data_IF_154942695850
#
_entry.id   IF_154942695850
#
_cell.length_a   1.000
_cell.length_b   1.000
_cell.length_c   1.000
_cell.angle_alpha   90.00
_cell.angle_beta   90.00
_cell.angle_gamma   90.00
#
_symmetry.space_group_name_H-M   'P 1'
#
loop_
_entity.id
_entity.type
_entity.pdbx_description
1 polymer ?
#
# COMPACT_ATOMS: atom_id res chain seq x y z
N UNK A 1 -18.17 4.51 -4.44
CA UNK A 1 -16.79 5.36 -3.64
C UNK A 1 -16.24 5.88 -4.94
N UNK A 2 -15.36 7.07 -4.81
CA UNK A 2 -14.66 7.15 -5.47
C UNK A 2 -12.92 7.28 -5.19
N UNK A 3 -12.26 6.23 -5.92
CA UNK A 3 -10.40 6.16 -5.41
C UNK A 3 -9.65 7.33 -6.62
N UNK A 4 -8.58 7.53 -5.91
CA UNK A 4 -7.58 7.59 -6.17
C UNK A 4 -6.53 7.19 -5.89
N UNK A 5 -5.36 7.27 -6.92
CA UNK A 5 -3.96 6.89 -6.12
C UNK A 5 -2.75 7.61 -5.82
N UNK A 6 -1.84 7.26 -5.56
CA UNK A 6 -0.84 8.40 -5.06
C UNK A 6 0.65 7.63 -4.87
N UNK A 7 1.13 7.44 -5.57
CA UNK A 7 2.68 7.11 -5.56
C UNK A 7 3.95 8.26 -5.08
N UNK A 8 5.01 7.70 -5.29
CA UNK A 8 6.19 8.14 -5.15
C UNK A 8 7.10 7.86 -6.11
N UNK A 9 8.06 8.67 -6.90
CA UNK A 9 9.29 8.12 -7.62
C UNK A 9 10.46 9.15 -8.00
N UNK A 10 11.57 9.50 -7.67
CA UNK A 10 12.22 10.31 -7.55
C UNK A 10 13.58 10.10 -7.66
N UNK A 11 14.54 10.69 -8.17
CA UNK A 11 16.12 10.48 -7.84
C UNK A 11 16.66 9.94 -8.95
N UNK A 12 17.44 9.01 -9.56
CA UNK A 12 18.15 8.91 -10.64
C UNK A 12 16.95 7.65 -11.01
N UNK A 13 16.50 8.06 -12.57
CA UNK A 13 16.05 7.08 -13.02
C UNK A 13 16.01 5.96 -13.04
N UNK A 14 14.94 4.87 -12.85
CA UNK A 14 15.01 3.43 -12.35
C UNK A 14 13.79 2.37 -13.58
N UNK A 15 14.43 1.97 -14.69
CA UNK A 15 13.34 1.62 -15.86
C UNK A 15 12.44 0.49 -15.05
N UNK A 16 13.14 0.25 -14.14
CA UNK A 16 12.22 -1.11 -13.46
C UNK A 16 10.87 -0.14 -12.22
N UNK A 17 11.00 0.62 -11.89
CA UNK A 17 10.27 1.80 -11.23
C UNK A 17 9.35 2.24 -12.07
N UNK A 18 9.83 2.51 -13.61
CA UNK A 18 8.71 3.13 -14.38
C UNK A 18 7.98 2.49 -15.00
N UNK A 19 8.73 0.94 -15.14
CA UNK A 19 7.59 -0.06 -15.64
C UNK A 19 6.44 -0.82 -14.25
N UNK A 20 6.71 -0.43 -13.36
CA UNK A 20 6.08 -0.80 -12.33
C UNK A 20 4.71 0.53 -12.07
N UNK A 21 5.42 1.71 -12.41
CA UNK A 21 4.12 2.95 -12.50
C UNK A 21 3.26 2.92 -13.51
N UNK A 22 3.87 2.37 -14.61
CA UNK A 22 3.09 2.11 -15.94
C UNK A 22 2.25 0.99 -16.09
N UNK A 23 2.57 0.10 -14.97
CA UNK A 23 1.56 -1.43 -14.95
C UNK A 23 0.20 -0.86 -14.38
N UNK A 24 -0.02 0.52 -13.39
CA UNK A 24 -0.85 0.92 -12.82
C UNK A 24 -1.51 1.45 -13.81
N UNK A 25 -0.91 2.23 -14.62
CA UNK A 25 -2.11 2.96 -15.75
C UNK A 25 -2.81 2.54 -16.33
N UNK A 26 -2.84 0.98 -17.09
CA UNK A 26 -3.74 0.45 -17.35
C UNK A 26 -5.00 0.41 -16.50
N UNK A 27 -4.56 -0.09 -15.35
CA UNK A 27 -5.97 -0.53 -14.42
C UNK A 27 -6.58 1.24 -14.04
N UNK A 28 -5.85 2.33 -14.16
CA UNK A 28 -6.26 3.32 -13.79
C UNK A 28 -7.01 3.85 -14.59
N UNK A 29 -7.11 3.40 -16.37
CA UNK A 29 -7.90 3.65 -17.46
C UNK A 29 -8.82 2.66 -17.28
N UNK A 30 -8.55 1.46 -16.89
CA UNK A 30 -9.77 0.71 -16.91
C UNK A 30 -11.24 0.46 -16.17
N UNK A 31 -10.66 1.29 -15.13
CA UNK A 31 -11.73 2.13 -13.42
C UNK A 31 -11.83 3.31 -13.45
N UNK A 32 -11.01 4.11 -14.38
CA UNK A 32 -11.52 5.46 -14.21
C UNK A 32 -10.79 5.93 -12.94
N UNK A 33 -9.08 5.97 -12.61
CA UNK A 33 -8.93 5.73 -10.98
C UNK A 33 -8.00 7.41 -11.49
N UNK A 34 -7.83 8.43 -11.07
CA UNK A 34 -7.02 9.28 -11.48
C UNK A 34 -5.68 8.80 -10.25
N UNK A 35 -4.67 9.30 -11.07
CA UNK A 35 -3.39 9.06 -10.10
C UNK A 35 -2.08 10.45 -10.20
N UNK A 36 -1.69 10.13 -9.24
CA UNK A 36 -0.81 11.28 -8.42
C UNK A 36 0.42 10.60 -8.12
N UNK A 37 1.60 11.29 -8.99
CA UNK A 37 2.97 10.63 -9.08
C UNK A 37 3.90 11.97 -7.92
N UNK A 38 4.72 11.81 -7.34
CA UNK A 38 5.68 12.46 -6.77
C UNK A 38 6.80 12.27 -7.22
N UNK A 39 7.06 13.13 -8.00
CA UNK A 39 8.50 13.03 -8.89
C UNK A 39 9.33 13.91 -8.34
N UNK A 40 9.96 14.44 -6.94
CA UNK A 40 10.41 15.30 -6.86
C UNK A 40 10.35 15.14 -5.05
N UNK A 41 11.57 14.93 -4.56
CA UNK A 41 11.78 15.46 -2.78
C UNK A 41 11.54 16.18 -2.37
N UNK A 42 10.28 16.46 -1.16
CA UNK A 42 10.12 17.41 -0.92
C UNK A 42 10.78 17.71 0.88
N UNK A 43 10.75 16.43 0.98
CA UNK A 43 11.24 16.10 2.57
C UNK A 43 12.72 14.85 2.51
N UNK A 44 12.99 14.66 3.72
CA UNK A 44 13.76 13.82 3.95
C UNK A 44 13.20 12.05 4.14
N UNK A 45 14.01 11.43 3.36
CA UNK A 45 13.70 9.96 3.39
C UNK A 45 11.74 9.41 2.74
N UNK A 46 11.52 9.19 3.85
CA UNK A 46 10.72 8.35 4.19
C UNK A 46 9.13 9.08 4.42
N UNK A 47 9.12 10.41 4.85
CA UNK A 47 8.66 10.84 5.09
C UNK A 47 7.65 11.88 3.97
N UNK A 48 8.60 11.37 2.80
CA UNK A 48 7.78 12.25 1.75
C UNK A 48 6.48 11.82 0.84
N UNK A 49 6.10 10.23 1.36
CA UNK A 49 4.70 9.78 1.15
C UNK A 49 4.10 9.75 2.43
N UNK A 50 3.86 9.98 3.48
CA UNK A 50 2.84 11.13 4.26
C UNK A 50 2.91 12.71 4.27
N UNK A 51 4.06 13.24 3.90
CA UNK A 51 3.72 14.48 3.38
C UNK A 51 2.90 14.91 2.14
N UNK A 52 3.33 14.38 1.28
CA UNK A 52 2.57 14.13 -0.25
C UNK A 52 1.42 13.66 -0.05
N UNK A 53 1.03 12.70 0.51
CA UNK A 53 -0.52 12.05 0.51
C UNK A 53 -1.03 13.10 1.73
N UNK A 54 -0.64 14.23 2.74
CA UNK A 54 -1.38 15.08 3.52
C UNK A 54 -1.67 15.84 2.19
N UNK A 55 -0.50 16.70 1.92
CA UNK A 55 -1.27 17.83 0.68
C UNK A 55 -2.33 17.38 -0.29
N UNK A 56 -2.38 16.43 -0.72
CA UNK A 56 -3.47 15.40 -1.33
C UNK A 56 -4.79 15.48 -0.71
N UNK A 57 -4.65 14.87 0.09
CA UNK A 57 -5.98 14.96 1.26
C UNK A 57 -6.54 16.09 1.06
N UNK A 58 -5.57 17.38 1.62
CA UNK A 58 -5.68 18.70 2.05
C UNK A 58 -6.78 19.60 0.41
N UNK A 59 -6.17 19.20 -0.08
CA UNK A 59 -6.79 19.88 -1.33
C UNK A 59 -8.14 19.12 -1.92
N UNK A 60 -7.68 17.86 -1.33
CA UNK A 60 -9.07 17.03 -1.63
C UNK A 60 -10.42 17.25 -0.61
N UNK A 61 -9.67 17.83 0.34
CA UNK A 61 -10.96 18.81 1.18
C UNK A 61 -11.79 20.14 0.88
N UNK A 62 -10.67 20.37 0.27
CA UNK A 62 -11.43 21.50 -0.43
C UNK A 62 -12.37 21.69 -1.24
N UNK A 63 -12.67 20.82 -2.04
CA UNK A 63 -13.86 20.27 -2.45
C UNK A 63 -15.26 19.80 -2.12
N UNK A 64 -16.19 20.14 -2.63
CA UNK A 64 -17.65 19.55 -2.23
C UNK A 64 -17.42 17.97 -1.78
N UNK A 65 -18.00 17.74 -0.32
CA UNK A 65 -18.35 16.23 0.24
C UNK A 65 -18.87 15.22 -0.93
N UNK A 66 -19.36 15.43 -2.04
CA UNK A 66 -19.90 14.52 -2.68
C UNK A 66 -19.03 14.28 -4.16
N UNK A 67 -18.32 15.26 -4.13
CA UNK A 67 -16.84 15.08 -5.20
C UNK A 67 -15.52 14.85 -4.99
N UNK A 68 -15.34 14.28 -3.82
CA UNK A 68 -14.13 14.04 -2.76
C UNK A 68 -13.38 12.52 -3.15
N UNK A 69 -11.99 12.34 -3.47
CA UNK A 69 -11.68 11.10 -3.82
C UNK A 69 -11.08 10.46 -2.84
N UNK A 70 -11.48 8.84 -2.38
CA UNK A 70 -10.30 8.69 -1.22
C UNK A 70 -9.19 8.01 -2.11
N UNK A 71 -8.05 7.36 -0.76
CA UNK A 71 -6.58 7.66 -1.52
C UNK A 71 -6.28 6.26 -0.92
N UNK A 72 -5.44 5.44 -2.30
CA UNK A 72 -4.64 4.27 -2.16
C UNK A 72 -3.20 4.26 -2.49
N UNK A 73 -2.07 4.12 -1.76
CA UNK A 73 -0.59 4.10 -2.35
C UNK A 73 -0.37 3.30 -2.91
N UNK A 74 0.27 3.51 -4.15
CA UNK A 74 0.58 2.52 -5.21
C UNK A 74 1.78 2.45 -5.43
N UNK A 75 2.81 1.86 -4.28
CA UNK A 75 3.90 1.53 -4.29
C UNK A 75 4.47 0.49 -4.72
N UNK A 76 4.14 -0.39 -5.84
CA UNK A 76 4.24 -1.96 -6.19
C UNK A 76 3.93 -2.11 -8.24
N UNK A 77 4.27 -3.20 -8.44
CA UNK A 77 3.76 -3.65 -9.43
C UNK A 77 2.18 -4.18 -9.48
N UNK A 78 1.30 -3.52 -10.40
CA UNK A 78 -0.21 -4.00 -10.35
C UNK A 78 0.35 -5.38 -11.53
N UNK A 79 -0.74 -6.52 -11.28
CA UNK A 79 -0.35 -7.85 -11.88
C UNK A 79 -1.58 -7.86 -12.91
N UNK A 80 -2.67 -7.53 -11.81
CA UNK A 80 -4.41 -7.94 -12.38
C UNK A 80 -5.35 -6.66 -12.71
N UNK A 81 -5.20 -6.14 -13.34
CA UNK A 81 -6.36 -5.06 -13.96
C UNK A 81 -7.46 -5.39 -13.36
N UNK A 82 -8.04 -6.30 -13.82
CA UNK A 82 -9.41 -6.91 -13.66
C UNK A 82 -10.13 -6.39 -12.25
N UNK A 83 -9.43 -5.85 -11.08
CA UNK A 83 -9.64 -6.19 -9.99
C UNK A 83 -10.18 -4.34 -9.59
N UNK A 84 -11.57 -4.46 -9.18
CA UNK A 84 -11.36 -2.41 -9.10
C UNK A 84 -10.91 -2.58 -7.34
N UNK A 85 -10.23 -1.86 -7.09
CA UNK A 85 -10.43 -1.44 -5.74
C UNK A 85 -10.97 -0.89 -4.92
N UNK A 86 -12.62 -0.45 -5.18
CA UNK A 86 -13.80 -0.65 -4.27
C UNK A 86 -14.11 -1.88 -3.62
N UNK A 87 -13.29 -2.86 -4.15
CA UNK A 87 -13.93 -4.05 -3.38
C UNK A 87 -13.69 -4.30 -2.26
N UNK A 88 -11.99 -3.89 -1.48
CA UNK A 88 -11.52 -3.76 -0.42
C UNK A 88 -12.05 -2.78 0.27
N UNK A 89 -12.93 -1.84 -0.02
CA UNK A 89 -13.56 -0.98 0.45
C UNK A 89 -14.33 -1.48 1.92
N UNK A 90 -15.02 -0.47 3.00
CA UNK A 90 -16.40 -1.25 3.74
C UNK A 90 -17.24 -1.20 2.30
N UNK A 91 -18.11 -2.01 2.68
CA UNK A 91 -19.47 -2.33 2.62
C UNK A 91 -20.27 -0.77 2.67
N UNK A 92 -21.23 -0.20 1.88
CA UNK A 92 -21.76 0.55 2.40
C UNK A 92 -23.12 0.32 3.11
N UNK A 93 -22.89 0.35 4.51
CA UNK A 93 -23.62 -0.29 5.73
C UNK A 93 -23.41 1.09 6.92
N UNK A 94 -23.61 2.09 7.45
CA UNK A 94 -23.47 2.79 8.66
C UNK A 94 -22.88 2.58 9.73
N UNK A 95 -22.71 1.36 10.42
CA UNK A 95 -21.56 0.48 10.68
C UNK A 95 -20.26 0.61 10.75
N UNK A 96 -20.20 0.86 9.41
CA UNK A 96 -18.62 0.97 9.05
C UNK A 96 -18.11 2.60 8.75
N UNK A 97 -19.05 4.02 8.63
CA UNK A 97 -18.54 4.87 8.35
C UNK A 97 -17.67 5.43 9.64
N UNK A 98 -17.19 5.03 10.61
CA UNK A 98 -16.13 4.92 11.45
C UNK A 98 -14.96 4.82 10.43
N UNK A 99 -14.75 4.17 9.45
CA UNK A 99 -13.49 3.49 9.19
C UNK A 99 -12.77 4.64 8.28
N UNK A 100 -11.63 5.06 8.80
CA UNK A 100 -11.22 6.25 7.25
C UNK A 100 -9.56 5.47 7.35
N UNK A 101 -9.23 3.96 8.11
CA UNK A 101 -7.78 3.82 7.35
C UNK A 101 -8.34 2.24 7.37
N UNK A 102 -7.81 1.59 6.43
CA UNK A 102 -7.46 0.12 5.48
C UNK A 102 -6.27 -0.03 5.47
N UNK A 103 -5.33 -0.71 6.19
CA UNK A 103 -3.98 -1.32 6.07
C UNK A 103 -4.01 -3.20 6.38
N UNK A 104 -2.81 -3.53 6.38
CA UNK A 104 -2.31 -4.55 6.52
C UNK A 104 -1.19 -4.82 7.45
N UNK A 105 -0.93 -5.91 7.91
CA UNK A 105 -0.14 -6.30 9.35
C UNK A 105 0.76 -7.66 8.41
N UNK A 106 2.11 -7.11 8.94
CA UNK A 106 3.15 -7.88 8.87
C UNK A 106 3.81 -8.05 10.43
N UNK A 107 3.86 -9.55 10.11
CA UNK A 107 4.67 -9.63 12.04
C UNK A 107 3.65 -9.50 13.02
N UNK A 108 2.60 -8.92 12.61
CA UNK A 108 2.20 -8.66 13.98
C UNK A 108 2.14 -6.82 13.94
N UNK A 109 2.64 -5.89 13.19
CA UNK A 109 3.21 -4.76 12.82
C UNK A 109 1.89 -3.91 11.45
N UNK A 110 2.03 -2.89 11.53
CA UNK A 110 1.45 -2.38 10.61
C UNK A 110 2.17 -2.59 8.97
N UNK A 111 2.15 -2.73 8.20
CA UNK A 111 2.50 -2.68 6.87
C UNK A 111 2.08 -1.53 6.15
N UNK A 112 2.83 -0.52 5.95
CA UNK A 112 2.68 0.64 5.26
C UNK A 112 2.88 0.73 4.11
N UNK A 113 2.91 -0.01 3.01
CA UNK A 113 4.15 -0.24 1.92
C UNK A 113 2.69 -0.03 1.00
N UNK A 114 1.27 -0.54 0.92
CA UNK A 114 0.08 -0.37 0.58
C UNK A 114 -1.15 0.04 1.78
N UNK A 115 -2.14 0.88 1.37
CA UNK A 115 -3.48 0.88 2.42
C UNK A 115 -4.33 2.17 1.88
N UNK A 116 -5.42 1.97 2.32
CA UNK A 116 -6.16 2.71 1.83
C UNK A 116 -6.61 4.10 2.83
N UNK A 117 -6.80 5.10 3.01
CA UNK A 117 -7.22 6.37 3.56
C UNK A 117 -7.98 7.01 3.24
N UNK A 118 -9.45 7.25 3.60
CA UNK A 118 -10.54 8.40 3.49
C UNK A 118 -10.11 9.91 3.55
N UNK A 119 -10.80 10.73 2.65
CA UNK A 119 -10.47 11.98 2.65
C UNK A 119 -11.39 12.69 3.66
N UNK A 120 -10.65 12.73 5.13
CA UNK A 120 -11.79 13.16 5.93
C UNK A 120 -10.78 13.78 7.23
N UNK A 121 -11.29 15.17 7.59
CA UNK A 121 -10.33 15.36 8.95
C UNK A 121 -9.70 14.58 9.88
N UNK A 122 -10.09 13.67 10.09
CA UNK A 122 -9.66 12.51 11.14
C UNK A 122 -8.38 11.59 9.97
N UNK A 123 -8.32 11.74 9.01
CA UNK A 123 -7.00 11.17 7.83
C UNK A 123 -5.82 12.33 8.26
N UNK A 124 -6.01 13.48 7.89
CA UNK A 124 -5.42 14.71 7.98
C UNK A 124 -4.65 14.72 9.43
N UNK A 125 -5.49 14.84 10.58
CA UNK A 125 -5.06 14.81 11.95
C UNK A 125 -4.39 13.27 12.35
N UNK A 126 -4.59 12.69 11.90
CA UNK A 126 -3.32 10.99 11.75
C UNK A 126 -2.27 11.52 11.04
N UNK A 127 -2.36 11.84 9.51
CA UNK A 127 -0.85 12.27 8.91
C UNK A 127 0.05 13.24 9.73
N UNK A 128 -0.80 14.81 10.21
CA UNK A 128 -0.03 15.56 11.04
C UNK A 128 0.89 14.65 12.07
N UNK A 129 0.02 13.72 13.17
CA UNK A 129 0.62 13.64 14.32
C UNK A 129 1.76 12.17 13.92
N UNK A 130 0.99 11.85 13.20
CA UNK A 130 2.59 10.50 12.20
C UNK A 130 3.88 11.75 11.44
N UNK A 131 3.22 13.02 11.45
CA UNK A 131 5.01 13.14 10.98
C UNK A 131 5.47 14.38 12.08
N UNK A 132 4.82 14.51 13.42
CA UNK A 132 5.53 15.68 14.07
C UNK A 132 5.86 14.23 15.15
N UNK A 133 6.05 13.10 14.49
CA UNK A 133 6.50 12.15 15.70
C UNK A 133 8.48 12.22 16.41
N UNK A 134 8.95 12.39 14.65
CA UNK A 134 10.25 12.43 14.96
C UNK A 134 10.56 13.86 15.48
N UNK A 135 9.85 15.20 16.30
CA UNK A 135 9.97 16.29 16.17
C UNK A 135 10.11 16.04 18.09
N UNK A 136 9.29 15.08 18.30
CA UNK A 136 9.25 14.34 19.84
C UNK A 136 10.19 13.59 20.19
N UNK A 137 11.23 14.40 20.98
CA UNK A 137 12.61 12.93 21.28
C UNK A 137 12.22 12.10 21.67
N UNK A 138 11.28 11.17 22.06
CA UNK A 138 10.56 10.07 22.51
C UNK A 138 10.99 8.70 21.34
N UNK A 139 11.04 9.40 20.38
CA UNK A 139 11.31 8.37 18.89
C UNK A 139 12.42 8.27 18.06
N UNK A 140 14.01 9.29 18.98
CA UNK A 140 15.08 8.89 18.44
C UNK A 140 15.53 7.90 18.69
N UNK A 141 14.66 6.81 19.77
CA UNK A 141 15.23 5.66 20.14
C UNK A 141 14.44 4.76 19.13
N UNK A 142 13.34 4.94 18.45
CA UNK A 142 12.21 3.49 18.18
C UNK A 142 13.39 2.97 16.29
N UNK A 143 14.20 3.81 16.09
CA UNK A 143 15.50 3.27 14.81
C UNK A 143 14.12 2.44 13.69
N UNK A 144 14.39 1.96 12.85
CA UNK A 144 13.75 1.02 12.22
C UNK A 144 13.26 0.01 13.67
N UNK A 145 12.09 -0.68 13.60
CA UNK A 145 11.44 -1.83 14.66
C UNK A 145 12.41 -2.84 14.61
N UNK A 146 13.49 -3.38 15.25
CA UNK A 146 13.93 -4.57 14.78
C UNK A 146 13.27 -5.54 15.96
N UNK A 147 12.80 -6.72 15.65
CA UNK A 147 12.74 -7.64 16.52
C UNK A 147 13.29 -8.65 15.82
N UNK A 148 14.49 -9.28 16.44
CA UNK A 148 15.56 -10.59 16.40
C UNK A 148 16.42 -9.95 15.70
N UNK A 149 16.91 -8.81 15.15
CA UNK A 149 18.11 -8.37 14.56
C UNK A 149 16.88 -8.35 12.82
N UNK A 150 15.66 -8.25 12.71
CA UNK A 150 15.38 -7.84 11.22
C UNK A 150 14.98 -6.29 11.10
N UNK A 151 14.69 -5.42 10.49
CA UNK A 151 14.46 -4.46 10.12
C UNK A 151 12.31 -4.83 9.24
N UNK A 152 11.53 -4.60 10.74
CA UNK A 152 10.36 -5.40 10.23
C UNK A 152 9.57 -4.38 9.54
N UNK A 153 9.80 -2.56 9.44
CA UNK A 153 8.91 -1.56 9.26
C UNK A 153 9.84 -0.66 8.80
N UNK A 154 9.67 0.53 7.74
CA UNK A 154 9.80 1.35 7.89
C UNK A 154 9.40 2.41 8.66
N UNK A 155 10.25 3.81 8.90
CA UNK A 155 10.21 4.11 10.06
C UNK A 155 8.76 5.47 9.90
N UNK A 156 8.47 5.69 8.64
CA UNK A 156 6.85 6.13 8.30
C UNK A 156 5.87 5.41 9.03
N UNK A 157 6.11 4.22 8.23
CA UNK A 157 4.99 2.61 8.64
C UNK A 157 5.11 2.95 10.34
N UNK A 158 6.27 2.86 11.15
CA UNK A 158 6.05 2.59 13.22
C UNK A 158 5.45 3.94 13.47
N UNK A 159 5.61 5.18 12.55
CA UNK A 159 4.86 6.17 13.15
C UNK A 159 3.57 5.99 13.18
N UNK A 160 2.75 5.89 11.79
CA UNK A 160 1.74 5.52 11.69
C UNK A 160 1.14 4.48 12.73
N UNK A 161 1.57 3.52 13.00
CA UNK A 161 1.10 2.49 13.62
C UNK A 161 1.02 2.90 15.28
N UNK A 162 1.94 4.02 15.97
CA UNK A 162 2.30 4.30 17.08
C UNK A 162 1.20 4.86 17.18
N UNK A 163 0.51 5.86 16.39
CA UNK A 163 -0.88 7.20 16.39
C UNK A 163 -1.90 6.20 15.84
N UNK A 164 -1.86 5.20 15.34
CA UNK A 164 -3.26 4.73 14.98
C UNK A 164 -3.40 3.75 16.15
N UNK A 165 -2.64 3.44 17.06
CA UNK A 165 -2.56 3.07 18.27
C UNK A 165 -3.43 3.36 19.54
N UNK A 166 -3.34 4.87 19.02
CA UNK A 166 -3.60 5.67 20.10
C UNK A 166 -5.57 5.61 20.21
N UNK A 167 -6.17 5.88 21.79
CA UNK A 167 -7.58 5.89 21.75
C UNK A 167 -8.51 6.69 20.71
N UNK A 168 -8.09 8.00 20.34
CA UNK A 168 -8.56 8.23 19.31
C UNK A 168 -8.51 7.67 17.77
N UNK A 169 -7.52 7.17 17.26
CA UNK A 169 -7.33 6.44 16.03
C UNK A 169 -8.14 5.06 16.11
N UNK A 170 -7.75 4.24 17.31
CA UNK A 170 -7.84 2.93 17.02
C UNK A 170 -9.31 2.49 16.29
N UNK A 171 -10.17 3.01 16.90
CA UNK A 171 -11.69 2.80 16.38
C UNK A 171 -12.24 2.82 14.60
N UNK A 172 -10.89 3.91 14.22
CA UNK A 172 -11.07 4.15 12.56
C UNK A 172 -10.20 3.70 11.68
N UNK A 173 -9.37 2.58 12.63
CA UNK A 173 -8.67 1.93 11.57
C UNK A 173 -9.13 0.44 11.74
N UNK A 174 -9.21 -0.36 10.08
CA UNK A 174 -9.22 -1.52 9.97
C UNK A 174 -8.04 -1.95 9.38
N UNK A 175 -7.98 -3.44 9.90
CA UNK A 175 -6.80 -4.28 9.32
C UNK A 175 -7.13 -5.21 8.42
N UNK A 176 -7.00 -5.73 7.04
CA UNK A 176 -7.35 -6.37 6.31
C UNK A 176 -6.34 -7.44 5.62
N UNK A 177 -6.51 -8.78 5.50
CA UNK A 177 -5.47 -9.60 5.20
C UNK A 177 -4.31 -8.96 4.05
N UNK A 178 -3.46 -9.14 4.45
CA UNK A 178 -2.26 -8.70 3.33
C UNK A 178 -2.20 -9.14 2.57
N UNK A 179 -2.32 -10.05 1.64
CA UNK A 179 -2.22 -10.68 0.37
C UNK A 179 -3.43 -10.48 -0.49
N UNK A 180 -4.25 -9.59 0.23
CA UNK A 180 -5.32 -8.87 -0.39
C UNK A 180 -4.70 -7.76 -1.54
N UNK A 181 -4.37 -6.90 -0.85
CA UNK A 181 -3.85 -5.48 -1.81
C UNK A 181 -2.06 -5.02 -1.49
N UNK A 182 -1.56 -6.35 -0.50
CA UNK A 182 -0.07 -6.31 0.26
C UNK A 182 0.56 -7.33 -0.08
N UNK A 183 0.58 -8.20 -1.24
CA UNK A 183 1.42 -9.60 -0.97
C UNK A 183 3.12 -9.30 -1.35
N UNK A 184 3.97 -9.21 -0.13
CA UNK A 184 5.25 -9.34 -0.62
C UNK A 184 6.21 -10.49 -1.38
N UNK A 185 6.80 -10.07 -2.23
CA UNK A 185 7.86 -11.13 -2.59
C UNK A 185 8.93 -11.34 -1.39
N UNK A 186 9.19 -12.79 -1.17
CA UNK A 186 10.24 -12.92 -0.98
C UNK A 186 11.48 -13.68 -1.08
N UNK A 187 12.68 -13.36 -0.25
CA UNK A 187 13.83 -14.19 -0.33
C UNK A 187 14.36 -15.26 -0.77
N UNK A 188 15.13 -15.78 -1.52
CA UNK A 188 14.96 -17.57 -1.38
C UNK A 188 16.14 -17.62 0.19
N UNK A 189 15.56 -19.01 0.50
CA UNK A 189 16.23 -19.02 1.72
C UNK A 189 17.26 -20.25 1.61
N UNK A 190 18.41 -20.50 1.27
CA UNK A 190 19.27 -20.76 1.29
C UNK A 190 19.61 -22.21 -0.11
N UNK A 191 20.20 -22.81 0.10
CA UNK A 191 20.30 -24.14 -1.29
C UNK A 191 18.86 -25.13 -1.39
N UNK A 192 17.72 -24.76 -1.21
CA UNK A 192 16.77 -25.40 -1.68
C UNK A 192 16.66 -25.99 -2.52
N UNK A 193 16.46 -26.79 -3.59
CA UNK A 193 15.39 -27.37 -4.82
C UNK A 193 15.15 -26.09 -5.33
N UNK A 194 14.35 -25.89 -6.31
CA UNK A 194 13.60 -25.18 -6.93
C UNK A 194 12.24 -26.20 -6.97
N UNK A 195 11.44 -25.94 -5.73
CA UNK A 195 10.06 -26.42 -6.13
C UNK A 195 9.32 -25.40 -6.34
N UNK A 196 8.22 -25.73 -7.46
CA UNK A 196 7.29 -24.56 -8.02
C UNK A 196 6.99 -23.56 -7.17
N UNK A 197 7.10 -22.36 -7.35
CA UNK A 197 6.86 -21.41 -7.01
C UNK A 197 5.86 -21.72 -5.51
N UNK A 198 7.01 -20.60 -4.02
CA UNK A 198 6.49 -19.47 -4.15
C UNK A 198 7.39 -18.45 -3.55
N UNK A 199 8.22 -17.91 -4.53
CA UNK A 199 8.72 -16.58 -3.64
C UNK A 199 8.03 -15.06 -3.62
N UNK A 200 6.48 -15.28 -4.00
CA UNK A 200 5.68 -14.55 -3.76
C UNK A 200 4.48 -14.95 -2.60
N UNK A 201 3.71 -14.22 -2.09
CA UNK A 201 3.05 -14.58 -1.12
C UNK A 201 1.53 -14.56 -1.92
N UNK A 202 1.14 -13.45 -2.96
CA UNK A 202 0.07 -13.70 -3.96
C UNK A 202 -0.12 -14.98 -4.74
N UNK A 203 -0.93 -15.36 -5.32
CA UNK A 203 -0.84 -15.95 -6.71
C UNK A 203 -1.81 -15.13 -7.78
N UNK A 204 -1.72 -16.80 -8.80
CA UNK A 204 -2.67 -16.11 -10.29
C UNK A 204 -4.19 -15.30 -9.43
N UNK A 205 -4.43 -14.40 -10.42
CA UNK A 205 -5.50 -13.09 -9.87
C UNK A 205 -5.26 -12.64 -8.72
N UNK A 206 -4.40 -12.67 -8.34
CA UNK A 206 -3.72 -11.15 -7.27
C UNK A 206 -3.77 -10.25 -7.75
N UNK A 207 -3.98 -8.69 -7.23
CA UNK A 207 -4.00 -7.28 -7.87
C UNK A 207 -2.68 -6.86 -7.79
N UNK A 208 -1.83 -7.01 -6.40
CA UNK A 208 -0.39 -6.62 -6.58
C UNK A 208 0.54 -7.54 -6.70
N UNK A 209 1.92 -6.69 -6.54
CA UNK A 209 3.18 -7.50 -6.14
C UNK A 209 3.84 -6.59 -4.91
N UNK A 210 4.36 -6.45 -3.90
CA UNK A 210 5.25 -5.96 -3.37
C UNK A 210 7.09 -6.59 -3.39
N UNK A 211 7.60 -5.78 -3.79
CA UNK A 211 9.14 -5.92 -3.42
C UNK A 211 9.55 -5.36 -2.54
N UNK A 212 9.93 -5.48 -1.30
CA UNK A 212 10.03 -4.74 -0.58
C UNK A 212 11.72 -4.77 -0.30
N UNK A 213 12.53 -3.38 0.36
CA UNK A 213 13.79 -3.12 0.40
C UNK A 213 14.60 -3.94 0.76
N UNK A 214 13.92 -5.15 1.73
CA UNK A 214 14.70 -6.30 2.56
C UNK A 214 14.94 -7.41 1.84
N UNK A 215 14.63 -7.56 0.32
CA UNK A 215 15.16 -8.17 -0.42
C UNK A 215 16.44 -7.63 -0.90
N UNK A 216 16.99 -6.60 -0.92
CA UNK A 216 18.46 -5.91 -1.30
C UNK A 216 18.74 -6.00 -2.79
N UNK A 217 19.75 -6.60 -3.03
CA UNK A 217 20.11 -6.86 -4.25
C UNK A 217 19.18 -7.54 -5.46
N UNK A 218 18.78 -8.96 -4.20
CA UNK A 218 17.68 -9.44 -5.20
C UNK A 218 16.75 -9.20 -5.69
N UNK A 219 15.97 -7.45 -4.98
CA UNK A 219 14.49 -7.25 -5.61
C UNK A 219 15.06 -6.65 -7.32
N UNK A 220 16.11 -6.29 -7.67
CA UNK A 220 16.09 -5.61 -9.09
C UNK A 220 15.76 -7.16 -9.71
N UNK A 221 16.46 -8.51 -10.07
CA UNK A 221 15.98 -9.20 -10.54
C UNK A 221 14.50 -9.78 -10.49
N UNK A 222 14.39 -10.01 -9.12
CA UNK A 222 12.86 -10.34 -8.66
C UNK A 222 11.41 -9.07 -9.21
N UNK A 223 11.71 -8.23 -9.14
CA UNK A 223 11.06 -6.75 -10.00
C UNK A 223 10.89 -7.34 -11.75
N UNK A 224 12.16 -7.50 -12.24
CA UNK A 224 12.30 -7.70 -13.69
C UNK A 224 11.60 -9.26 -14.22
N UNK A 225 11.90 -10.23 -13.53
CA UNK A 225 11.24 -11.47 -13.21
C UNK A 225 9.61 -11.20 -13.50
N UNK A 226 9.15 -10.78 -12.41
CA UNK A 226 7.58 -10.02 -12.45
C UNK A 226 7.19 -9.24 -13.93
N UNK A 227 7.77 -8.01 -13.61
CA UNK A 227 7.79 -7.59 -14.82
C UNK A 227 7.22 -7.85 -16.19
N UNK A 228 8.07 -9.03 -16.13
CA UNK A 228 8.16 -9.98 -17.69
C UNK A 228 7.17 -10.66 -17.80
N UNK A 229 6.36 -11.40 -16.64
CA UNK A 229 5.69 -12.16 -16.28
C UNK A 229 4.12 -11.94 -16.30
N UNK A 230 4.28 -10.49 -15.98
CA UNK A 230 3.01 -9.60 -15.46
C UNK A 230 2.26 -9.49 -17.34
N UNK A 231 2.84 -9.76 -18.28
CA UNK A 231 2.36 -10.10 -19.33
C UNK A 231 1.71 -11.47 -19.68
N UNK A 232 1.52 -11.97 -18.80
CA UNK A 232 0.69 -13.57 -18.98
C UNK A 232 -0.25 -13.58 -18.58
N UNK A 233 -1.26 -13.86 -19.33
CA UNK A 233 -2.59 -13.58 -18.81
C UNK A 233 -3.22 -14.79 -17.73
N UNK A 234 -2.38 -15.73 -17.41
CA UNK A 234 -2.90 -16.82 -15.98
C UNK A 234 -2.88 -15.11 -14.82
N UNK A 235 -2.38 -14.35 -15.14
CA UNK A 235 -2.43 -13.12 -13.45
C UNK A 235 -3.67 -12.47 -13.95
N UNK A 236 -4.32 -11.68 -15.39
CA UNK A 236 -5.18 -11.18 -15.40
C UNK A 236 -6.63 -11.83 -15.52
N UNK A 237 -7.02 -12.20 -14.54
CA UNK A 237 -8.35 -13.09 -14.05
C UNK A 237 -9.27 -12.08 -13.50
N UNK A 238 -10.93 -12.56 -14.25
CA UNK A 238 -11.71 -11.61 -14.01
C UNK A 238 -12.23 -11.62 -12.48
N UNK A 239 -13.10 -10.54 -11.72
CA UNK A 239 -13.06 -10.68 -10.04
C UNK A 239 -13.51 -11.82 -9.95
N UNK A 240 -14.67 -11.93 -10.19
CA UNK A 240 -15.76 -13.38 -10.33
C UNK A 240 -14.95 -14.27 -10.22
N UNK A 241 -13.96 -14.77 -10.65
CA UNK A 241 -12.73 -16.04 -11.09
C UNK A 241 -11.64 -16.30 -10.23
N UNK A 242 -11.61 -15.12 -9.48
CA UNK A 242 -10.96 -14.81 -7.97
C UNK A 242 -10.92 -15.28 -6.50
N UNK A 243 -10.03 -15.75 -5.85
CA UNK A 243 -10.62 -15.64 -4.69
C UNK A 243 -11.20 -14.60 -3.72
N UNK A 244 -11.14 -13.57 -4.21
CA UNK A 244 -11.12 -12.23 -3.43
C UNK A 244 -12.92 -12.47 -3.13
N UNK A 245 -14.04 -12.25 -4.46
CA UNK A 245 -15.50 -12.60 -3.71
C UNK A 245 -15.69 -13.52 -2.80
N UNK A 246 -15.00 -14.76 -2.58
CA UNK A 246 -15.36 -15.52 -1.40
C UNK A 246 -14.80 -15.02 0.16
N UNK A 247 -13.51 -14.40 -0.14
CA UNK A 247 -12.89 -13.87 1.09
C UNK A 247 -13.20 -12.59 1.54
N UNK A 248 -14.21 -11.50 0.67
CA UNK A 248 -14.14 -10.25 0.82
C UNK A 248 -15.41 -10.28 1.71
N UNK A 249 -16.83 -11.61 1.28
CA UNK A 249 -17.93 -11.84 1.50
C UNK A 249 -17.49 -12.48 3.01
N UNK A 250 -16.59 -13.09 3.39
CA UNK A 250 -16.58 -14.04 4.36
C UNK A 250 -16.18 -12.62 5.69
N UNK A 251 -15.44 -11.69 5.26
CA UNK A 251 -14.67 -10.78 5.88
C UNK A 251 -15.32 -10.20 6.65
N UNK A 252 -16.50 -9.55 6.15
CA UNK A 252 -17.47 -7.83 6.09
C UNK A 252 -18.73 -8.64 6.71
#
# INVERSE_FOLDING_TARGET
TRIAKASMLFGQTNELYERALASHEKHNEMHGYPSSVLRHSVTTGYWNKISYLMSLIVLELGKPKDERLEWHDASTILLNPFIPLPVFLPPADPQYDAINFIGSRRFGELDSSVFFVRVAPWSVKLLVKAMAIPLIDELAELGPVTSAGRELGTIDGTALAFILNETEFKSGALYEPRHWFNPHSQAKQGDQKPVQAPHFEGSHGSLLAVFPGQLQGSRWKQMADCLSDVADAAWERPYEQTRYPAEIKEFW
#
